data_IF_837342068758
#
_entry.id   IF_837342068758
#
_cell.length_a   1.000
_cell.length_b   1.000
_cell.length_c   1.000
_cell.angle_alpha   90.00
_cell.angle_beta   90.00
_cell.angle_gamma   90.00
#
_symmetry.space_group_name_H-M   'P 1'
#
loop_
_entity.id
_entity.type
_entity.pdbx_description
1 polymer ?
#
# COMPACT_ATOMS: atom_id res chain seq x y z
N UNK A 1 -18.88 -2.60 -30.05
CA UNK A 1 -17.77 -2.95 -28.65
C UNK A 1 -18.14 -3.11 -27.63
N UNK A 2 -18.35 -4.02 -26.74
CA UNK A 2 -18.59 -4.00 -25.52
C UNK A 2 -17.84 -3.20 -24.48
N UNK A 3 -17.96 -2.28 -23.78
CA UNK A 3 -17.11 -1.50 -23.22
C UNK A 3 -17.12 -2.42 -21.62
N UNK A 4 -16.31 -2.69 -21.14
CA UNK A 4 -15.83 -3.48 -19.65
C UNK A 4 -16.22 -2.04 -18.80
N UNK A 5 -17.69 -2.05 -17.52
CA UNK A 5 -17.59 -1.19 -16.76
C UNK A 5 -18.19 -1.65 -15.48
N UNK A 6 -17.57 -0.66 -14.24
CA UNK A 6 -17.58 -1.60 -13.06
C UNK A 6 -19.71 -1.16 -12.77
N UNK A 7 -19.41 -0.94 -11.43
CA UNK A 7 -20.94 -1.36 -11.24
C UNK A 7 -21.11 0.44 -10.69
N UNK A 8 -20.49 1.42 -11.20
CA UNK A 8 -20.85 2.71 -11.14
C UNK A 8 -20.32 3.52 -12.50
N UNK A 9 -20.21 2.62 -14.02
CA UNK A 9 -20.49 2.76 -14.63
C UNK A 9 -18.53 2.94 -15.72
N UNK A 10 -17.61 3.29 -14.56
CA UNK A 10 -16.74 3.55 -14.93
C UNK A 10 -15.90 2.09 -15.60
N UNK A 11 -15.41 2.93 -16.99
CA UNK A 11 -14.33 1.55 -17.81
C UNK A 11 -13.62 0.97 -17.07
N UNK A 12 -13.73 -0.22 -17.01
CA UNK A 12 -12.75 -1.28 -16.56
C UNK A 12 -11.46 -1.11 -17.24
N UNK A 13 -11.38 -0.93 -18.33
CA UNK A 13 -10.40 -0.92 -19.48
C UNK A 13 -8.60 0.36 -18.82
N UNK A 14 -9.08 0.77 -18.03
CA UNK A 14 -7.87 1.68 -17.41
C UNK A 14 -7.60 1.66 -16.10
N UNK A 15 -8.12 0.96 -15.34
CA UNK A 15 -7.99 0.93 -13.58
C UNK A 15 -6.18 0.62 -13.39
N UNK A 16 -5.82 1.50 -13.19
CA UNK A 16 -4.45 1.66 -12.43
C UNK A 16 -4.10 1.20 -11.57
N UNK A 17 -4.76 1.65 -10.20
CA UNK A 17 -4.92 1.00 -8.72
C UNK A 17 -6.09 0.06 -9.03
N UNK A 18 -5.64 -0.96 -8.43
CA UNK A 18 -6.87 -2.09 -8.16
C UNK A 18 -6.23 -2.95 -6.77
N UNK A 19 -7.11 -3.87 -6.03
CA UNK A 19 -6.51 -4.39 -5.36
C UNK A 19 -6.31 -6.17 -5.71
N UNK A 20 -6.26 -6.34 -7.03
CA UNK A 20 -5.58 -7.36 -8.00
C UNK A 20 -4.82 -6.62 -8.76
N UNK A 21 -3.37 -7.36 -8.52
CA UNK A 21 -1.99 -7.19 -9.59
C UNK A 21 -2.03 -6.56 -10.52
N UNK A 22 -1.81 -5.72 -11.42
CA UNK A 22 -1.62 -5.19 -12.62
C UNK A 22 -0.59 -4.82 -13.03
N UNK A 23 -0.09 -5.30 -13.89
CA UNK A 23 0.84 -4.79 -15.34
C UNK A 23 1.26 -3.40 -15.25
N UNK A 24 2.20 -2.81 -15.05
CA UNK A 24 1.56 -0.87 -15.50
C UNK A 24 2.27 -0.60 -17.52
N UNK A 25 2.59 -1.51 -18.02
CA UNK A 25 3.21 -1.38 -19.23
C UNK A 25 4.54 -0.22 -19.41
N UNK A 26 5.13 -0.50 -18.44
CA UNK A 26 6.59 0.29 -17.94
C UNK A 26 7.56 -1.51 -17.26
N UNK A 27 8.91 -1.08 -18.03
CA UNK A 27 9.97 -1.79 -17.69
C UNK A 27 10.99 -1.44 -16.57
N UNK A 28 11.44 -2.36 -15.57
CA UNK A 28 12.44 -2.08 -15.13
C UNK A 28 13.38 -1.98 -16.05
N UNK A 29 14.99 -1.39 -15.24
CA UNK A 29 16.32 -1.21 -15.82
C UNK A 29 17.00 -2.54 -16.70
N UNK A 30 16.29 -4.04 -16.43
CA UNK A 30 16.63 -4.75 -17.10
C UNK A 30 15.98 -5.64 -17.58
N UNK A 31 14.70 -4.81 -18.08
CA UNK A 31 13.45 -5.34 -19.30
C UNK A 31 12.52 -6.24 -18.07
N UNK A 32 12.47 -6.09 -16.96
CA UNK A 32 11.47 -6.59 -16.46
C UNK A 32 10.66 -5.85 -15.47
N UNK A 33 8.93 -6.56 -15.96
CA UNK A 33 7.76 -5.66 -16.20
C UNK A 33 7.39 -5.10 -14.52
N UNK A 34 6.92 -3.96 -14.45
CA UNK A 34 6.80 -3.19 -13.37
C UNK A 34 4.88 -3.47 -13.13
N UNK A 35 5.06 -4.25 -11.76
CA UNK A 35 3.32 -4.12 -11.45
C UNK A 35 2.88 -3.57 -10.39
N UNK A 36 1.68 -3.30 -9.93
CA UNK A 36 1.04 -2.44 -9.38
C UNK A 36 0.10 -2.85 -8.70
N UNK A 37 -0.07 -2.98 -7.24
CA UNK A 37 -1.29 -3.08 -6.52
C UNK A 37 -1.33 -2.49 -5.50
N UNK A 38 -3.08 -2.24 -5.16
CA UNK A 38 -3.09 -1.50 -4.06
C UNK A 38 -3.35 -2.70 -2.94
N UNK A 39 -3.00 -2.57 -1.65
CA UNK A 39 -3.23 -3.31 -0.16
C UNK A 39 -3.96 -2.46 0.83
N UNK A 40 -5.23 -3.04 0.75
CA UNK A 40 -5.96 -2.18 2.10
C UNK A 40 -5.05 -2.35 3.37
N UNK A 41 -5.28 -1.16 4.51
CA UNK A 41 -4.82 -1.31 5.75
C UNK A 41 -5.71 -0.73 6.34
N UNK A 42 -5.52 -1.16 7.79
CA UNK A 42 -6.53 -0.82 8.70
C UNK A 42 -5.71 0.01 9.81
N UNK A 43 -6.41 0.54 10.90
CA UNK A 43 -5.33 0.90 12.05
C UNK A 43 -4.79 0.56 12.81
N UNK A 44 -3.78 1.71 13.39
CA UNK A 44 -3.06 0.63 14.15
C UNK A 44 -2.60 1.66 15.44
N UNK A 45 -1.73 1.07 16.77
CA UNK A 45 -1.43 2.41 18.10
C UNK A 45 -0.42 2.21 18.32
N UNK A 46 -0.27 0.94 19.43
CA UNK A 46 1.06 0.52 19.84
C UNK A 46 1.67 -0.91 19.32
N UNK A 47 1.23 -1.02 18.53
CA UNK A 47 1.15 -2.64 17.74
C UNK A 47 2.06 -2.53 16.54
N UNK A 48 2.91 -3.41 16.08
CA UNK A 48 3.20 -3.41 14.66
C UNK A 48 1.89 -4.38 13.82
N UNK A 49 1.97 -3.65 12.90
CA UNK A 49 0.97 -4.52 11.96
C UNK A 49 1.13 -5.01 10.62
N UNK A 50 0.39 -6.41 10.27
CA UNK A 50 1.30 -7.09 9.72
C UNK A 50 -0.40 -7.17 8.52
N UNK A 51 0.29 -7.04 7.07
CA UNK A 51 -0.84 -6.99 6.32
C UNK A 51 -0.71 -7.68 5.07
N UNK A 52 -0.96 -8.99 5.10
CA UNK A 52 -0.84 -9.66 3.80
C UNK A 52 -1.20 -9.17 2.75
N UNK A 53 0.03 -8.93 1.97
CA UNK A 53 -0.13 -8.75 0.58
C UNK A 53 -0.58 -9.60 -0.72
N UNK A 54 -0.07 -10.97 -0.98
CA UNK A 54 -0.39 -12.15 -1.49
C UNK A 54 0.02 -11.73 -2.99
N UNK A 55 1.26 -11.29 -3.08
CA UNK A 55 1.92 -11.39 -4.16
C UNK A 55 2.76 -12.40 -4.30
N UNK A 56 2.66 -13.31 -5.21
CA UNK A 56 4.09 -14.42 -5.58
C UNK A 56 4.64 -13.75 -6.20
N UNK A 57 6.13 -15.01 -5.79
CA UNK A 57 7.62 -14.23 -6.58
C UNK A 57 7.83 -12.48 -6.68
N UNK A 58 7.70 -11.65 -5.36
CA UNK A 58 7.55 -10.35 -5.16
C UNK A 58 8.96 -10.62 -5.21
N UNK A 59 10.25 -9.89 -6.10
CA UNK A 59 11.82 -9.95 -6.10
C UNK A 59 11.92 -8.52 -5.56
N UNK A 60 11.69 -6.97 -5.89
CA UNK A 60 11.70 -6.00 -5.53
C UNK A 60 10.84 -4.93 -5.08
N UNK A 61 10.33 -4.47 -4.46
CA UNK A 61 9.48 -3.32 -4.34
C UNK A 61 10.75 -1.95 -4.50
N UNK A 62 9.92 -1.34 -5.54
CA UNK A 62 10.44 -0.12 -6.35
C UNK A 62 9.91 1.13 -5.97
N UNK A 63 8.16 1.47 -5.37
CA UNK A 63 8.07 2.20 -4.26
C UNK A 63 6.40 1.80 -3.23
N UNK A 64 6.59 2.43 -2.43
CA UNK A 64 5.33 1.98 -1.49
C UNK A 64 4.48 3.18 -0.88
N UNK A 65 3.30 3.89 -1.22
CA UNK A 65 3.40 5.12 -1.35
C UNK A 65 1.57 4.63 -0.38
N UNK A 66 2.04 5.32 1.09
CA UNK A 66 0.61 4.25 2.01
C UNK A 66 0.32 5.74 2.94
N UNK A 67 -0.75 5.97 2.74
CA UNK A 67 -1.87 6.74 3.47
C UNK A 67 -2.80 6.12 4.16
N UNK A 68 -3.19 6.78 5.39
CA UNK A 68 -3.66 6.67 6.44
C UNK A 68 -5.18 7.74 6.25
N UNK A 69 -6.71 7.72 6.62
CA UNK A 69 -7.44 8.77 7.45
C UNK A 69 -8.34 8.39 8.39
N UNK A 70 -7.72 8.97 9.21
CA UNK A 70 -8.52 9.49 10.38
C UNK A 70 -10.23 9.82 10.61
N UNK A 71 -11.02 9.39 11.40
CA UNK A 71 -12.51 9.18 11.84
C UNK A 71 -12.81 10.80 11.72
N UNK A 72 -12.24 12.23 11.71
CA UNK A 72 -12.16 12.97 11.73
C UNK A 72 -12.09 14.05 10.22
N UNK A 73 -11.68 12.71 9.43
CA UNK A 73 -11.25 13.16 7.57
C UNK A 73 -9.95 13.30 7.54
N UNK A 74 -8.94 13.50 8.22
CA UNK A 74 -7.22 13.73 8.13
C UNK A 74 -7.08 12.54 7.29
N UNK A 75 -6.24 13.22 6.13
CA UNK A 75 -5.12 11.94 5.28
C UNK A 75 -3.66 12.24 6.05
N UNK A 76 -2.96 11.54 6.40
CA UNK A 76 -1.85 11.27 6.67
C UNK A 76 -1.41 10.53 5.77
N UNK A 77 0.14 10.65 5.09
CA UNK A 77 1.51 9.89 4.12
C UNK A 77 1.99 9.10 5.40
N UNK A 78 2.46 8.29 5.34
CA UNK A 78 3.25 7.04 5.80
C UNK A 78 4.27 6.98 5.05
N UNK A 79 5.54 7.23 5.83
CA UNK A 79 6.04 6.97 7.27
C UNK A 79 6.12 8.06 7.60
N UNK A 80 5.94 8.31 8.98
CA UNK A 80 6.44 9.84 9.31
C UNK A 80 7.21 9.56 10.40
N UNK A 81 8.36 10.58 10.80
CA UNK A 81 9.19 10.64 12.11
C UNK A 81 8.21 12.14 13.04
N UNK A 82 7.77 11.11 14.43
CA UNK A 82 7.44 12.46 15.11
C UNK A 82 8.33 12.13 16.44
N UNK A 83 8.79 13.27 17.33
CA UNK A 83 9.72 12.96 17.89
C UNK A 83 9.53 13.51 19.38
N UNK A 84 8.21 13.11 19.65
CA UNK A 84 7.57 12.95 21.13
C UNK A 84 7.00 11.52 21.19
N UNK A 85 6.69 11.30 22.62
CA UNK A 85 6.05 10.06 22.83
C UNK A 85 4.63 9.66 23.01
N UNK A 86 3.81 10.67 22.10
CA UNK A 86 2.48 10.63 22.10
C UNK A 86 2.25 10.32 20.19
N UNK A 87 3.04 10.37 19.57
CA UNK A 87 3.18 10.47 17.78
C UNK A 87 4.27 9.34 17.30
N UNK A 88 4.77 8.26 17.75
CA UNK A 88 5.60 8.15 17.64
C UNK A 88 5.92 8.03 16.40
N UNK A 89 7.81 7.42 15.94
CA UNK A 89 8.03 7.29 14.55
C UNK A 89 7.16 6.04 13.89
N UNK A 90 6.61 6.16 13.02
CA UNK A 90 6.36 4.97 11.83
C UNK A 90 7.27 4.70 10.90
N UNK A 91 7.62 3.35 10.40
CA UNK A 91 7.93 2.28 9.59
C UNK A 91 7.31 1.71 8.81
N UNK A 92 7.91 1.55 7.43
CA UNK A 92 7.10 0.86 6.41
C UNK A 92 7.90 -0.35 6.13
N UNK A 93 7.69 -1.43 6.11
CA UNK A 93 8.90 -2.75 5.77
C UNK A 93 8.14 -3.60 4.95
N UNK A 94 8.31 -3.87 3.91
CA UNK A 94 7.96 -4.66 2.88
C UNK A 94 8.80 -6.17 2.97
N UNK A 95 7.98 -7.35 3.38
CA UNK A 95 8.25 -8.53 3.26
C UNK A 95 8.13 -9.68 2.16
N UNK A 96 8.91 -10.23 1.71
CA UNK A 96 8.29 -11.29 0.61
C UNK A 96 5.84 -11.49 0.62
N UNK A 97 6.13 -11.51 1.89
CA UNK A 97 4.49 -12.12 2.23
C UNK A 97 3.92 -10.82 2.86
N UNK A 98 4.48 -9.79 3.40
CA UNK A 98 3.26 -8.70 4.31
C UNK A 98 4.04 -7.26 3.73
N UNK A 99 3.42 -5.97 4.10
CA UNK A 99 3.81 -5.51 4.08
C UNK A 99 3.39 -4.79 5.79
N UNK A 100 4.39 -4.31 6.26
CA UNK A 100 4.51 -4.26 8.24
C UNK A 100 4.65 -3.03 8.04
N UNK A 101 3.83 -2.37 8.70
CA UNK A 101 3.84 -1.39 9.62
C UNK A 101 4.38 -1.04 10.85
N UNK A 102 6.19 -0.51 11.01
CA UNK A 102 6.31 -0.99 12.47
C UNK A 102 5.90 0.61 13.05
N UNK A 103 5.66 0.34 14.41
CA UNK A 103 5.02 1.59 15.45
C UNK A 103 5.79 1.57 16.60
N UNK A 104 5.83 3.02 17.22
CA UNK A 104 5.93 2.82 18.46
C UNK A 104 5.06 2.97 19.29
N UNK A 105 5.17 2.95 20.76
CA UNK A 105 4.27 2.63 21.80
C UNK A 105 3.22 3.35 21.79
N UNK A 106 3.01 4.58 20.93
CA UNK A 106 1.75 5.78 20.94
C UNK A 106 1.65 5.94 19.41
N UNK A 107 0.51 5.67 19.22
CA UNK A 107 -0.04 6.47 17.55
C UNK A 107 -1.69 6.47 17.98
N UNK A 108 -2.05 7.90 17.53
CA UNK A 108 -3.45 8.04 17.25
C UNK A 108 -4.39 7.82 15.94
N UNK A 109 -4.07 6.05 15.37
CA UNK A 109 -4.74 5.76 14.14
C UNK A 109 -5.11 4.71 14.26
N UNK A 110 -5.69 4.71 15.61
CA UNK A 110 -6.64 3.45 15.83
C UNK A 110 -8.01 2.63 15.02
N UNK A 111 -8.40 3.93 14.69
CA UNK A 111 -10.14 3.93 14.31
C UNK A 111 -9.87 4.17 12.49
N UNK A 112 -8.34 4.38 12.03
CA UNK A 112 -7.88 5.00 10.81
C UNK A 112 -8.42 3.91 9.95
N UNK A 113 -8.61 4.45 8.30
CA UNK A 113 -8.53 3.13 7.83
C UNK A 113 -7.45 4.00 6.40
N UNK A 114 -6.48 3.07 5.30
CA UNK A 114 -6.16 3.25 4.38
C UNK A 114 -5.63 2.11 3.61
N UNK A 115 -4.34 2.86 2.40
CA UNK A 115 -4.21 1.91 1.73
C UNK A 115 -2.80 2.01 1.63
N UNK A 116 -1.85 0.89 0.80
CA UNK A 116 -0.79 1.38 0.22
C UNK A 116 -1.06 0.61 -1.27
N UNK A 117 -0.16 1.70 -2.09
CA UNK A 117 0.29 1.84 -3.15
C UNK A 117 1.67 0.79 -3.36
N UNK A 118 1.79 -0.23 -3.71
CA UNK A 118 2.82 -0.94 -4.39
C UNK A 118 3.49 -1.23 -5.35
N UNK A 119 4.53 -0.61 -5.61
CA UNK A 119 5.17 -0.99 -7.64
C UNK A 119 6.61 -1.87 -7.01
N UNK A 120 6.03 -2.62 -8.05
CA UNK A 120 7.03 -4.10 -7.35
C UNK A 120 7.33 -5.02 -9.23
N UNK A 121 9.04 -5.47 -9.14
CA UNK A 121 9.16 -6.52 -10.04
C UNK A 121 8.74 -7.61 -9.35
N UNK A 122 9.23 -8.75 -10.21
CA UNK A 122 8.95 -10.06 -10.00
C UNK A 122 9.66 -10.88 -10.83
N UNK A 123 10.52 -12.24 -10.13
CA UNK A 123 11.72 -12.78 -10.08
C UNK A 123 11.62 -13.49 -11.12
N UNK A 124 10.43 -14.28 -12.31
CA UNK A 124 10.60 -13.98 -13.49
C UNK A 124 9.48 -12.93 -13.77
#
# INVERSE_FOLDING_TARGET
MSQFVNANGNTLLNLKFSLEERETGMQWIDGKKIYCKVILVNGFDSKDKYVKHNISDLYRVLSCDLFMKTSDGTNHMIPRAHQDEDHDGISIQITKTNLILQVGQSNGFADATGYAILKYIKSK
#
